data_IF_024017111930
#
_entry.id   IF_024017111930
#
_cell.length_a   1.000
_cell.length_b   1.000
_cell.length_c   1.000
_cell.angle_alpha   90.00
_cell.angle_beta   90.00
_cell.angle_gamma   90.00
#
_symmetry.space_group_name_H-M   'P 1'
#
loop_
_entity.id
_entity.type
_entity.pdbx_description
1 polymer ?
#
# COMPACT_ATOMS: atom_id res chain seq x y z
N UNK A 1 18.77 10.87 -21.38
CA UNK A 1 18.41 10.70 -20.11
C UNK A 1 16.93 10.96 -19.89
N UNK A 2 16.30 11.28 -21.11
CA UNK A 2 14.46 11.18 -20.84
C UNK A 2 13.94 10.22 -19.93
N UNK A 3 14.29 8.92 -20.52
CA UNK A 3 13.46 7.58 -20.29
C UNK A 3 14.16 6.92 -18.74
N UNK A 4 15.35 7.40 -18.74
CA UNK A 4 15.54 7.16 -17.60
C UNK A 4 14.71 7.20 -15.85
N UNK A 5 14.14 5.97 -15.44
CA UNK A 5 12.79 6.06 -14.68
C UNK A 5 13.18 6.87 -13.65
N UNK A 6 12.56 8.41 -12.78
CA UNK A 6 12.57 9.01 -11.95
C UNK A 6 12.89 7.72 -10.38
N UNK A 7 13.55 7.59 -9.49
CA UNK A 7 13.17 6.95 -8.53
C UNK A 7 12.11 7.44 -7.85
N UNK A 8 11.57 6.48 -7.01
CA UNK A 8 10.49 6.53 -6.60
C UNK A 8 10.69 6.50 -5.37
N UNK A 9 12.14 5.88 -4.56
CA UNK A 9 12.68 6.14 -3.15
C UNK A 9 13.27 7.63 -2.82
N UNK A 10 12.56 8.54 -3.42
CA UNK A 10 12.60 9.89 -3.28
C UNK A 10 12.07 10.54 -1.69
N UNK A 11 11.43 10.16 -1.40
CA UNK A 11 10.24 10.47 0.05
C UNK A 11 11.13 9.73 0.99
N UNK A 12 10.69 10.79 2.10
CA UNK A 12 11.21 10.01 3.59
C UNK A 12 9.94 9.35 4.32
N UNK A 13 9.51 9.63 4.14
CA UNK A 13 7.99 8.62 4.40
C UNK A 13 7.19 7.98 3.21
N UNK A 14 6.41 6.64 3.34
CA UNK A 14 5.73 5.89 2.82
C UNK A 14 4.21 5.25 3.59
N UNK A 15 3.42 5.13 3.13
CA UNK A 15 2.95 4.32 3.56
C UNK A 15 2.50 2.63 2.42
N UNK A 16 2.53 1.86 3.21
CA UNK A 16 2.55 0.52 2.46
C UNK A 16 0.95 -0.04 2.07
N UNK A 17 0.39 0.03 1.15
CA UNK A 17 -0.94 -0.88 1.29
C UNK A 17 -0.78 -2.43 1.36
N UNK A 18 -0.74 -3.09 1.81
CA UNK A 18 -0.53 -4.72 1.85
C UNK A 18 -2.27 -5.33 1.63
N UNK A 19 -2.18 -6.12 0.75
CA UNK A 19 -3.40 -6.81 -0.15
C UNK A 19 -2.91 -8.49 0.55
N UNK A 20 -3.80 -9.36 1.33
CA UNK A 20 -2.98 -11.07 1.26
C UNK A 20 -4.10 -11.64 0.58
N UNK A 21 -4.35 -13.00 0.32
CA UNK A 21 -5.18 -13.73 0.12
C UNK A 21 -4.71 -15.20 0.10
N UNK A 22 -5.84 -16.02 0.37
CA UNK A 22 -5.05 -17.27 0.21
C UNK A 22 -5.31 -18.32 -1.36
N UNK A 23 -6.11 -17.57 -2.18
CA UNK A 23 -6.53 -18.24 -3.57
C UNK A 23 -6.31 -17.03 -4.68
N UNK A 24 -5.96 -17.43 -5.82
CA UNK A 24 -5.86 -16.30 -6.83
C UNK A 24 -7.11 -15.53 -7.09
N UNK A 25 -8.43 -16.33 -7.21
CA UNK A 25 -9.56 -15.81 -7.41
C UNK A 25 -9.80 -14.16 -6.58
N UNK A 26 -9.65 -14.66 -4.89
CA UNK A 26 -9.82 -13.94 -4.39
C UNK A 26 -8.83 -12.56 -4.54
N UNK A 27 -7.09 -12.99 -4.43
CA UNK A 27 -6.61 -11.92 -4.01
C UNK A 27 -6.90 -11.42 -5.67
N UNK A 28 -7.18 -11.59 -6.97
CA UNK A 28 -7.42 -10.87 -8.32
C UNK A 28 -8.58 -9.80 -7.90
N UNK A 29 -9.65 -10.16 -7.41
CA UNK A 29 -10.57 -9.69 -6.95
C UNK A 29 -10.15 -8.02 -5.40
N UNK A 30 -9.16 -9.03 -4.55
CA UNK A 30 -9.47 -7.82 -3.37
C UNK A 30 -7.92 -6.76 -4.15
N UNK A 31 -7.14 -6.98 -4.77
CA UNK A 31 -6.29 -6.54 -5.42
C UNK A 31 -7.03 -5.08 -6.61
N UNK A 32 -8.07 -5.30 -7.24
CA UNK A 32 -8.29 -4.83 -7.93
C UNK A 32 -9.55 -3.87 -7.34
N UNK A 33 -10.21 -4.39 -6.62
CA UNK A 33 -10.82 -3.24 -5.47
C UNK A 33 -10.26 -2.34 -4.61
N UNK A 34 -8.93 -2.91 -4.29
CA UNK A 34 -7.86 -2.24 -3.42
C UNK A 34 -7.25 -0.91 -4.62
N UNK A 35 -7.04 -1.01 -5.56
CA UNK A 35 -6.76 -0.47 -6.87
C UNK A 35 -7.45 1.05 -7.15
N UNK A 36 -8.84 -0.01 -7.17
CA UNK A 36 -9.69 1.14 -7.38
C UNK A 36 -10.12 2.13 -6.43
N UNK A 37 -9.45 2.00 -5.46
CA UNK A 37 -9.86 2.73 -3.72
C UNK A 37 -8.65 3.72 -3.77
N UNK A 38 -7.59 3.38 -4.33
CA UNK A 38 -6.33 4.20 -3.70
C UNK A 38 -6.76 5.38 -3.71
N UNK A 39 -7.00 5.94 -4.96
CA UNK A 39 -7.26 7.27 -5.18
C UNK A 39 -8.13 7.92 -4.38
N UNK A 40 -9.01 7.90 -3.07
CA UNK A 40 -9.81 7.92 -1.87
C UNK A 40 -8.69 7.84 -1.33
N UNK A 41 -7.94 7.51 -0.92
CA UNK A 41 -7.13 7.42 0.66
C UNK A 41 -6.13 8.57 0.31
N UNK A 42 -5.27 8.85 -1.11
CA UNK A 42 -4.81 9.90 -1.55
C UNK A 42 -5.24 11.05 -1.29
N UNK A 43 -6.90 10.96 -1.66
CA UNK A 43 -7.47 12.49 -1.59
C UNK A 43 -7.87 12.88 -0.39
N UNK A 44 -8.50 11.31 0.43
CA UNK A 44 -8.20 12.04 1.97
C UNK A 44 -7.05 12.01 2.97
N UNK A 45 -5.56 11.78 2.24
CA UNK A 45 -4.55 12.61 2.69
C UNK A 45 -4.00 13.77 2.71
N UNK A 46 -3.90 13.98 1.25
CA UNK A 46 -3.95 15.61 0.65
C UNK A 46 -4.81 16.67 1.41
N UNK A 47 -6.29 16.60 2.14
CA UNK A 47 -6.92 17.03 2.96
C UNK A 47 -6.17 17.52 4.46
N UNK A 48 -4.86 17.02 4.88
CA UNK A 48 -4.38 16.84 5.95
C UNK A 48 -3.28 17.75 5.71
N UNK A 49 -3.51 19.25 6.68
CA UNK A 49 -2.90 20.53 7.06
C UNK A 49 -1.27 20.24 6.35
N UNK A 50 -1.13 19.22 7.00
CA UNK A 50 0.53 18.93 7.25
C UNK A 50 1.10 17.88 6.09
N UNK A 51 0.14 17.59 5.09
CA UNK A 51 0.78 16.51 3.75
C UNK A 51 0.69 17.76 2.85
N UNK A 52 1.46 17.77 2.32
CA UNK A 52 1.64 18.62 0.97
C UNK A 52 1.63 17.88 0.18
N UNK A 53 2.28 16.24 -0.36
CA UNK A 53 1.85 15.58 -1.09
C UNK A 53 1.93 14.12 -0.65
N UNK A 54 0.50 13.51 -1.28
CA UNK A 54 0.56 11.82 -1.31
C UNK A 54 0.76 11.42 -2.87
N UNK A 55 1.65 10.80 -2.89
CA UNK A 55 2.47 10.37 -4.17
C UNK A 55 1.97 8.84 -4.38
N UNK A 56 0.92 8.19 -4.88
CA UNK A 56 1.25 6.48 -5.20
C UNK A 56 2.17 6.34 -6.38
N UNK A 57 2.65 4.97 -6.25
CA UNK A 57 3.15 4.45 -6.98
C UNK A 57 2.53 3.47 -7.89
N UNK A 58 2.20 3.40 -9.27
CA UNK A 58 1.06 2.60 -10.24
C UNK A 58 1.90 1.82 -9.88
N UNK A 59 2.91 1.06 -9.58
CA UNK A 59 3.65 -0.63 -9.86
C UNK A 59 2.95 -0.83 -8.68
N UNK A 60 2.14 -2.19 -8.79
CA UNK A 60 2.25 -3.58 -7.75
C UNK A 60 3.10 -3.74 -7.54
N UNK A 61 3.73 -4.22 -6.48
CA UNK A 61 4.87 -5.31 -6.12
C UNK A 61 4.41 -6.62 -5.21
N UNK A 62 4.38 -7.61 -6.06
CA UNK A 62 4.40 -8.64 -5.47
C UNK A 62 4.80 -9.45 -4.77
N UNK A 63 5.09 -9.41 -3.16
CA UNK A 63 5.81 -10.57 -2.30
C UNK A 63 5.59 -11.96 -2.71
N UNK A 64 6.20 -12.94 -3.15
CA UNK A 64 5.66 -14.62 -3.05
C UNK A 64 6.27 -14.78 -2.32
N UNK A 65 5.63 -15.39 -0.71
CA UNK A 65 6.08 -15.63 0.41
C UNK A 65 6.31 -17.35 -0.07
N UNK A 66 7.64 -17.20 -0.39
CA UNK A 66 8.55 -18.71 -0.77
C UNK A 66 8.36 -19.24 0.78
N UNK A 67 7.21 -20.32 1.07
CA UNK A 67 7.11 -21.35 1.87
C UNK A 67 8.42 -22.13 2.11
N UNK A 68 8.98 -21.98 3.35
CA UNK A 68 10.13 -22.33 4.13
C UNK A 68 9.45 -23.74 4.20
N UNK A 69 10.02 -24.64 3.36
CA UNK A 69 9.53 -26.35 3.73
C UNK A 69 10.39 -26.51 4.97
N UNK A 70 9.56 -26.99 5.91
CA UNK A 70 9.67 -27.62 6.94
C UNK A 70 9.55 -28.83 6.53
N UNK A 71 10.51 -29.68 6.29
CA UNK A 71 10.37 -31.58 6.35
C UNK A 71 9.36 -31.71 6.65
N UNK A 72 8.72 -32.44 5.83
CA UNK A 72 7.47 -33.66 6.40
C UNK A 72 6.03 -33.49 6.45
N UNK A 73 5.50 -32.25 5.96
CA UNK A 73 3.66 -32.73 5.80
C UNK A 73 3.43 -31.56 4.22
N UNK A 74 1.90 -32.79 4.15
CA UNK A 74 1.64 -32.20 2.98
C UNK A 74 0.87 -30.70 3.14
N UNK A 75 0.95 -29.91 2.01
CA UNK A 75 0.47 -28.91 1.48
C UNK A 75 0.49 -27.45 1.96
N UNK A 76 1.56 -26.79 1.78
CA UNK A 76 2.15 -25.79 2.36
C UNK A 76 1.62 -24.65 1.70
N UNK A 77 0.22 -23.89 2.44
CA UNK A 77 -0.90 -22.82 1.76
C UNK A 77 0.36 -21.25 1.42
N UNK A 78 0.50 -21.42 -0.04
CA UNK A 78 0.92 -20.47 -0.37
C UNK A 78 0.13 -18.54 -0.30
N UNK A 79 0.34 -18.20 0.56
CA UNK A 79 -0.10 -17.19 1.02
C UNK A 79 0.05 -16.36 -0.16
N UNK A 80 -0.72 -14.99 -1.03
CA UNK A 80 -0.77 -14.35 -2.11
C UNK A 80 -0.51 -12.94 -1.56
N UNK A 81 0.37 -12.19 -1.73
CA UNK A 81 0.80 -11.11 -1.00
C UNK A 81 0.52 -9.55 -2.03
N UNK A 82 0.28 -8.62 -2.28
CA UNK A 82 0.89 -7.76 -3.08
C UNK A 82 0.82 -6.46 -2.61
N UNK A 83 0.96 -5.51 -3.17
CA UNK A 83 2.08 -4.44 -2.14
C UNK A 83 1.45 -2.72 -3.32
N UNK A 84 0.88 -1.98 -2.32
CA UNK A 84 1.35 -0.45 -3.46
C UNK A 84 2.03 0.15 -2.32
N UNK A 85 2.56 1.67 -2.95
CA UNK A 85 3.58 2.24 -1.54
C UNK A 85 3.06 3.40 -2.22
N UNK A 86 3.05 4.48 -0.89
CA UNK A 86 2.45 5.95 -1.22
C UNK A 86 3.51 6.72 -0.42
N UNK A 87 3.89 7.37 -1.16
CA UNK A 87 5.12 8.08 -1.17
C UNK A 87 4.60 9.57 -0.10
N UNK A 88 5.09 10.20 0.97
CA UNK A 88 4.33 10.84 1.59
C UNK A 88 5.43 12.34 1.53
N UNK A 89 5.22 13.67 1.43
CA UNK A 89 5.77 14.78 1.25
C UNK A 89 5.06 15.69 2.69
N UNK A 90 5.80 15.78 3.81
CA UNK A 90 5.00 16.81 4.53
C UNK A 90 5.47 18.28 4.70
N UNK A 91 4.82 19.00 5.18
CA UNK A 91 5.20 20.41 5.37
C UNK A 91 6.89 20.47 6.45
N UNK A 92 7.22 21.67 5.94
CA UNK A 92 8.72 21.46 6.89
C UNK A 92 8.04 22.27 7.94
N UNK A 93 7.99 21.42 9.18
CA UNK A 93 8.02 22.29 10.43
C UNK A 93 8.37 21.33 11.66
N UNK A 94 9.24 22.38 12.64
CA UNK A 94 9.81 21.47 13.96
C UNK A 94 8.91 21.16 14.54
N UNK A 95 9.34 19.76 15.22
CA UNK A 95 8.65 18.68 16.24
C UNK A 95 7.57 18.39 15.50
N UNK A 96 6.51 17.86 13.63
CA UNK A 96 5.47 17.62 14.08
C UNK A 96 5.43 16.20 14.03
N UNK A 97 4.01 16.03 14.36
CA UNK A 97 3.93 14.86 14.52
C UNK A 97 2.28 14.85 14.48
N UNK A 98 1.95 14.16 13.13
CA UNK A 98 0.86 13.73 12.30
C UNK A 98 0.71 12.04 12.23
N UNK A 99 -0.42 12.08 12.72
CA UNK A 99 -1.49 11.17 13.42
C UNK A 99 -2.69 11.08 11.58
N UNK A 100 -2.05 9.76 11.26
CA UNK A 100 -2.92 9.46 10.16
C UNK A 100 -4.19 8.37 10.31
N UNK A 101 -3.54 7.70 11.40
CA UNK A 101 -4.87 6.35 11.68
C UNK A 101 -6.34 6.37 11.85
N UNK A 102 -6.81 7.84 11.81
CA UNK A 102 -8.46 7.75 11.49
C UNK A 102 -8.40 7.48 9.96
N UNK A 103 -7.77 8.18 8.99
CA UNK A 103 -7.54 7.96 7.81
C UNK A 103 -7.42 6.72 7.28
N UNK A 104 -6.18 6.22 8.03
CA UNK A 104 -5.87 4.58 7.33
C UNK A 104 -7.01 4.01 7.62
N UNK A 105 -7.36 3.78 9.04
CA UNK A 105 -8.56 2.99 9.25
C UNK A 105 -10.14 2.92 8.57
N UNK A 106 -10.28 4.36 8.17
CA UNK A 106 -11.21 4.71 7.71
C UNK A 106 -11.57 4.48 5.97
N UNK A 107 -10.13 4.38 5.26
CA UNK A 107 -9.91 3.52 3.99
C UNK A 107 -10.34 2.11 4.12
N UNK A 108 -9.29 1.37 5.35
CA UNK A 108 -9.71 -0.10 6.04
C UNK A 108 -10.89 -0.29 6.04
N UNK A 109 -11.54 0.14 6.61
CA UNK A 109 -13.32 0.00 7.09
C UNK A 109 -13.70 0.16 5.42
N UNK A 110 -13.67 1.09 4.48
CA UNK A 110 -14.65 1.55 3.20
C UNK A 110 -14.00 0.27 2.73
N UNK A 111 -13.16 -0.38 2.47
CA UNK A 111 -12.68 -1.85 1.54
C UNK A 111 -13.16 -2.93 1.76
N UNK A 112 -13.23 -2.92 3.34
CA UNK A 112 -13.87 -4.05 4.17
C UNK A 112 -15.22 -4.22 3.94
N UNK A 113 -16.11 -3.29 3.71
CA UNK A 113 -17.74 -3.54 3.38
C UNK A 113 -18.11 -3.38 1.99
N UNK A 114 -17.07 -3.80 1.54
CA UNK A 114 -17.68 -4.48 -0.22
C UNK A 114 -17.40 -5.96 -0.23
#
# INVERSE_FOLDING_TARGET
KLFEAPSFLKYRHFIVLLVTSNNADDHLEWCGLVESKIRYLIQNLERNLHINLAHVNPKCFEQQEQNQKDDGGEGGKTTLCSLWFIGLEFERSENLNVDLTESIQNFTDAVHKH
#
